data_IF_760191428656
#
_entry.id   IF_760191428656
#
_cell.length_a   1.000
_cell.length_b   1.000
_cell.length_c   1.000
_cell.angle_alpha   90.00
_cell.angle_beta   90.00
_cell.angle_gamma   90.00
#
_symmetry.space_group_name_H-M   'P 1'
#
loop_
_entity.id
_entity.type
_entity.pdbx_description
1 polymer ?
#
# COMPACT_ATOMS: atom_id res chain seq x y z
N UNK A 1 -18.53 28.63 -63.73
CA UNK A 1 -17.43 27.64 -63.27
C UNK A 1 -16.89 28.15 -61.77
N UNK A 2 -17.89 29.26 -60.91
CA UNK A 2 -17.40 29.49 -59.41
C UNK A 2 -18.49 29.25 -58.80
N UNK A 3 -19.58 28.79 -58.82
CA UNK A 3 -20.35 28.21 -57.86
C UNK A 3 -20.58 27.20 -57.66
N UNK A 4 -19.60 26.42 -57.96
CA UNK A 4 -19.14 24.77 -57.59
C UNK A 4 -18.46 24.92 -56.47
N UNK A 5 -17.58 25.28 -56.21
CA UNK A 5 -17.12 25.31 -55.41
C UNK A 5 -17.34 25.66 -54.03
N UNK A 6 -18.29 26.32 -54.23
CA UNK A 6 -19.07 27.29 -52.44
C UNK A 6 -20.21 25.82 -51.69
N UNK A 7 -20.70 25.42 -52.56
CA UNK A 7 -21.38 24.05 -52.63
C UNK A 7 -20.55 22.99 -52.12
N UNK A 8 -19.42 22.71 -52.44
CA UNK A 8 -18.69 21.46 -52.29
C UNK A 8 -18.25 21.68 -50.29
N UNK A 9 -17.55 22.50 -50.51
CA UNK A 9 -17.48 23.24 -48.88
C UNK A 9 -18.33 23.35 -48.12
N UNK A 10 -19.19 23.56 -48.24
CA UNK A 10 -21.09 23.73 -47.78
C UNK A 10 -20.84 22.33 -47.64
N UNK A 11 -21.14 21.22 -48.03
CA UNK A 11 -21.16 20.02 -48.22
C UNK A 11 -19.75 19.29 -47.51
N UNK A 12 -18.74 19.18 -47.58
CA UNK A 12 -17.85 18.50 -47.00
C UNK A 12 -17.82 19.23 -45.20
N UNK A 13 -18.58 20.52 -44.91
CA UNK A 13 -18.19 20.78 -43.57
C UNK A 13 -19.62 20.25 -42.93
N UNK A 14 -20.86 20.04 -43.67
CA UNK A 14 -21.76 19.29 -42.96
C UNK A 14 -21.86 17.73 -42.45
N UNK A 15 -21.07 16.91 -43.41
CA UNK A 15 -20.15 15.72 -43.71
C UNK A 15 -19.18 15.76 -42.50
N UNK A 16 -18.54 16.78 -41.98
CA UNK A 16 -17.48 16.44 -40.79
C UNK A 16 -18.28 16.78 -39.64
N UNK A 17 -19.50 17.83 -39.55
CA UNK A 17 -19.96 18.39 -38.55
C UNK A 17 -20.55 16.68 -38.12
N UNK A 18 -21.05 16.10 -39.12
CA UNK A 18 -22.34 15.25 -38.49
C UNK A 18 -21.00 13.79 -38.17
N UNK A 19 -19.99 13.87 -38.66
CA UNK A 19 -19.40 13.00 -38.54
C UNK A 19 -18.27 12.91 -36.67
N UNK A 20 -18.03 14.05 -36.61
CA UNK A 20 -18.14 15.16 -35.24
C UNK A 20 -19.05 14.59 -34.49
N UNK A 21 -20.02 14.64 -34.50
CA UNK A 21 -21.44 14.47 -33.89
C UNK A 21 -21.56 12.78 -33.34
N UNK A 22 -21.48 12.14 -33.92
CA UNK A 22 -21.40 10.78 -34.23
C UNK A 22 -20.58 9.68 -33.46
N UNK A 23 -18.77 10.85 -33.63
CA UNK A 23 -17.84 10.14 -32.93
C UNK A 23 -17.73 10.36 -31.59
N UNK A 24 -18.46 11.96 -31.18
CA UNK A 24 -18.55 12.27 -30.42
C UNK A 24 -19.59 11.49 -29.36
N UNK A 25 -21.17 11.29 -29.91
CA UNK A 25 -21.87 10.30 -29.60
C UNK A 25 -21.56 8.85 -29.12
N UNK A 26 -20.83 7.81 -29.94
CA UNK A 26 -19.90 6.80 -29.74
C UNK A 26 -19.34 7.16 -28.06
N UNK A 27 -18.24 7.93 -28.36
CA UNK A 27 -17.29 8.19 -27.02
C UNK A 27 -17.96 8.37 -25.57
N UNK A 28 -19.05 9.61 -25.88
CA UNK A 28 -20.17 9.83 -24.34
C UNK A 28 -20.72 7.82 -24.60
N UNK A 29 -21.14 7.05 -25.18
CA UNK A 29 -21.50 6.24 -25.02
C UNK A 29 -21.11 5.39 -24.47
N UNK A 30 -19.69 4.62 -24.62
CA UNK A 30 -18.46 4.09 -24.38
C UNK A 30 -17.90 4.83 -22.87
N UNK A 31 -18.00 6.14 -22.69
CA UNK A 31 -17.78 6.44 -21.43
C UNK A 31 -19.07 6.14 -20.52
N UNK A 32 -20.27 6.26 -20.91
CA UNK A 32 -20.93 5.94 -19.64
C UNK A 32 -21.34 4.82 -19.40
N UNK A 33 -20.51 3.07 -20.37
CA UNK A 33 -20.57 2.45 -20.46
C UNK A 33 -19.72 2.13 -19.27
N UNK A 34 -18.30 2.24 -19.68
CA UNK A 34 -17.70 2.11 -18.72
C UNK A 34 -17.54 2.63 -17.21
N UNK A 35 -17.84 3.81 -17.36
CA UNK A 35 -18.27 4.62 -15.90
C UNK A 35 -19.48 3.62 -14.91
N UNK A 36 -20.07 3.19 -16.12
CA UNK A 36 -21.46 1.73 -15.16
C UNK A 36 -20.66 0.74 -14.88
N UNK A 37 -19.72 -0.09 -15.84
CA UNK A 37 -19.46 -1.07 -15.23
C UNK A 37 -18.59 -0.65 -14.41
N UNK A 38 -17.43 0.27 -14.08
CA UNK A 38 -16.60 0.43 -12.65
C UNK A 38 -17.40 1.07 -11.70
N UNK A 39 -18.77 1.73 -11.67
CA UNK A 39 -19.56 0.84 -10.52
C UNK A 39 -20.41 0.21 -9.84
N UNK A 40 -20.35 -0.88 -10.93
CA UNK A 40 -21.03 -1.94 -10.30
C UNK A 40 -20.05 -2.73 -10.30
N UNK A 41 -18.67 -2.92 -10.43
CA UNK A 41 -17.30 -3.51 -10.24
C UNK A 41 -17.28 -3.04 -8.45
N UNK A 42 -16.95 -1.64 -8.35
CA UNK A 42 -16.46 -0.86 -7.03
C UNK A 42 -17.51 -1.41 -6.19
N UNK A 43 -18.71 -1.86 -6.61
CA UNK A 43 -19.79 -2.38 -5.23
C UNK A 43 -19.58 -3.80 -4.84
N UNK A 44 -18.97 -4.60 -5.90
CA UNK A 44 -18.96 -6.16 -5.28
C UNK A 44 -17.80 -6.45 -5.15
N UNK A 45 -16.80 -5.77 -5.44
CA UNK A 45 -15.60 -5.89 -4.95
C UNK A 45 -15.39 -5.29 -3.17
N UNK A 46 -16.07 -4.23 -3.42
CA UNK A 46 -16.46 -3.73 -1.59
C UNK A 46 -16.64 -4.79 -0.93
N UNK A 47 -18.03 -5.39 -1.27
CA UNK A 47 -18.56 -6.42 -0.55
C UNK A 47 -17.56 -7.80 -0.18
N UNK A 48 -16.65 -8.16 -0.95
CA UNK A 48 -16.03 -9.02 -1.18
C UNK A 48 -14.97 -8.86 -0.18
N UNK A 49 -14.00 -7.22 -0.31
CA UNK A 49 -13.01 -7.16 0.68
C UNK A 49 -13.20 -7.14 2.44
N UNK A 50 -14.88 -6.84 2.68
CA UNK A 50 -15.19 -6.96 3.44
C UNK A 50 -15.99 -8.40 4.19
N UNK A 51 -15.60 -9.42 3.30
CA UNK A 51 -16.20 -10.74 3.76
C UNK A 51 -17.66 -10.92 3.85
N UNK A 52 -18.43 -10.24 3.05
CA UNK A 52 -19.66 -9.67 2.97
C UNK A 52 -20.29 -10.74 1.77
N UNK A 53 -19.83 -10.70 0.32
CA UNK A 53 -20.05 -11.36 -0.45
C UNK A 53 -19.10 -13.09 -0.60
N UNK A 54 -20.17 -13.57 -0.29
CA UNK A 54 -19.44 -15.34 0.18
C UNK A 54 -19.93 -16.07 -0.82
N UNK A 55 -21.13 -15.54 -1.40
CA UNK A 55 -22.01 -16.67 -2.62
C UNK A 55 -21.04 -16.73 -3.74
N UNK A 56 -20.11 -17.89 -3.90
CA UNK A 56 -20.01 -17.76 -5.31
C UNK A 56 -21.12 -17.28 -6.46
N UNK A 57 -22.22 -18.11 -6.19
CA UNK A 57 -23.02 -18.18 -7.74
C UNK A 57 -23.17 -16.56 -7.97
N UNK A 58 -23.49 -15.22 -6.91
CA UNK A 58 -23.20 -14.06 -6.86
C UNK A 58 -21.69 -13.39 -7.57
N UNK A 59 -20.64 -13.85 -7.34
CA UNK A 59 -19.60 -13.42 -7.62
C UNK A 59 -19.68 -14.25 -9.39
N UNK A 60 -19.83 -15.13 -9.28
CA UNK A 60 -20.14 -15.97 -11.19
C UNK A 60 -21.30 -14.57 -11.85
N UNK A 61 -22.27 -14.35 -11.21
CA UNK A 61 -23.15 -13.60 -11.70
C UNK A 61 -22.46 -12.12 -12.51
N UNK A 62 -21.55 -11.56 -11.70
CA UNK A 62 -20.43 -9.88 -12.10
C UNK A 62 -19.45 -10.68 -13.40
N UNK A 63 -18.94 -11.70 -13.23
CA UNK A 63 -17.65 -11.53 -13.97
C UNK A 63 -17.85 -12.83 -14.92
N UNK A 64 -18.75 -13.88 -14.68
CA UNK A 64 -18.97 -14.90 -15.97
C UNK A 64 -18.82 -16.06 -15.38
N UNK A 65 -19.10 -17.20 -15.61
CA UNK A 65 -18.85 -18.46 -15.51
C UNK A 65 -17.23 -18.70 -15.67
N UNK A 66 -16.87 -18.50 -16.66
CA UNK A 66 -15.70 -19.13 -17.25
C UNK A 66 -14.51 -18.28 -16.96
N UNK A 67 -14.63 -16.97 -16.58
CA UNK A 67 -14.00 -16.10 -16.38
C UNK A 67 -13.59 -16.83 -14.42
N UNK A 68 -14.65 -16.45 -14.11
CA UNK A 68 -14.26 -16.88 -13.13
C UNK A 68 -13.63 -18.50 -12.30
N UNK A 69 -14.44 -19.32 -13.23
CA UNK A 69 -13.75 -20.71 -12.90
C UNK A 69 -11.41 -20.69 -13.20
N UNK A 70 -11.61 -19.72 -14.18
CA UNK A 70 -10.06 -19.43 -14.19
C UNK A 70 -9.56 -18.65 -13.46
N UNK A 71 -10.05 -17.51 -12.77
CA UNK A 71 -10.32 -16.40 -12.08
C UNK A 71 -9.51 -17.16 -10.20
N UNK A 72 -10.60 -17.88 -9.63
CA UNK A 72 -10.54 -19.06 -8.47
C UNK A 72 -9.48 -19.35 -8.63
N UNK A 73 -8.96 -20.26 -9.51
CA UNK A 73 -7.37 -21.48 -9.74
C UNK A 73 -6.61 -20.56 -9.80
N UNK A 74 -6.44 -19.01 -9.97
CA UNK A 74 -5.08 -18.59 -10.44
C UNK A 74 -4.81 -17.79 -9.04
N UNK A 75 -3.38 -17.43 -8.92
CA UNK A 75 -3.48 -16.77 -7.62
C UNK A 75 -3.44 -15.11 -7.72
N UNK A 76 -3.91 -14.26 -6.57
CA UNK A 76 -4.23 -13.29 -6.75
C UNK A 76 -3.51 -13.11 -5.69
N UNK A 77 -3.30 -11.69 -5.40
CA UNK A 77 -3.44 -10.66 -4.32
C UNK A 77 -4.35 -9.11 -4.20
N UNK A 78 -4.05 -8.63 -3.10
CA UNK A 78 -4.93 -7.47 -2.96
C UNK A 78 -3.53 -6.81 -2.63
N UNK A 79 -3.89 -4.93 -3.34
CA UNK A 79 -3.44 -4.02 -3.40
C UNK A 79 -4.07 -2.95 -2.78
N UNK A 80 -3.51 -2.31 -2.07
CA UNK A 80 -4.12 -0.79 -1.81
C UNK A 80 -3.32 0.31 -1.82
N UNK A 81 -3.95 1.14 -3.11
CA UNK A 81 -2.88 2.25 -3.45
C UNK A 81 -3.67 3.71 -2.79
N UNK A 82 -2.55 4.02 -1.89
CA UNK A 82 -3.24 5.56 -1.50
C UNK A 82 -2.83 6.47 -2.24
N UNK A 83 -3.85 7.73 -2.27
CA UNK A 83 -2.81 8.90 -3.61
C UNK A 83 -3.20 10.28 -2.06
N UNK A 84 -1.77 10.58 -1.98
CA UNK A 84 -1.93 11.84 -1.10
C UNK A 84 -1.25 13.07 -2.03
N UNK A 85 -2.88 13.91 -1.99
CA UNK A 85 -1.89 15.18 -2.76
C UNK A 85 -0.78 16.38 -2.26
N UNK A 86 0.41 16.68 -2.51
CA UNK A 86 1.38 17.49 -1.92
C UNK A 86 0.56 18.70 -2.18
N UNK A 87 0.18 19.76 -1.50
CA UNK A 87 -0.81 20.76 -1.65
C UNK A 87 -0.48 21.84 -2.58
N UNK A 88 -0.90 22.03 -2.96
CA UNK A 88 -0.62 24.21 -3.78
C UNK A 88 -2.62 24.19 -2.88
N UNK A 89 -2.55 25.65 -2.60
CA UNK A 89 -3.48 26.78 -1.56
C UNK A 89 -4.91 26.69 -2.56
N UNK A 90 -5.98 25.76 -2.24
CA UNK A 90 -7.11 25.98 -2.17
C UNK A 90 -8.28 24.75 -1.91
N UNK A 91 -9.09 24.89 -1.00
CA UNK A 91 -9.52 23.60 -0.31
C UNK A 91 -10.82 23.41 -0.09
N UNK A 92 -11.59 24.11 -1.42
CA UNK A 92 -12.74 24.27 -1.77
C UNK A 92 -13.98 23.40 -2.54
N UNK A 93 -13.17 22.67 -3.05
CA UNK A 93 -14.14 21.24 -4.11
C UNK A 93 -13.98 19.94 -3.58
N UNK A 94 -14.34 19.56 -2.33
CA UNK A 94 -13.47 18.14 -2.29
C UNK A 94 -14.18 17.11 -2.62
N UNK A 95 -15.67 16.94 -2.46
CA UNK A 95 -16.19 15.84 -3.05
C UNK A 95 -16.65 15.25 -4.12
N UNK A 96 -17.16 16.04 -5.01
CA UNK A 96 -16.86 15.53 -6.48
C UNK A 96 -16.00 15.82 -7.20
N UNK A 97 -14.70 16.50 -6.63
CA UNK A 97 -13.22 16.10 -7.17
C UNK A 97 -13.17 14.79 -6.82
N UNK A 98 -13.37 14.64 -5.83
CA UNK A 98 -12.50 13.12 -5.38
C UNK A 98 -13.17 11.82 -6.21
N UNK A 99 -14.30 11.66 -6.21
CA UNK A 99 -15.11 11.25 -6.82
C UNK A 99 -14.63 10.76 -8.82
N UNK A 100 -14.12 11.77 -9.37
CA UNK A 100 -13.57 12.25 -10.79
C UNK A 100 -12.36 11.64 -10.75
N UNK A 101 -11.87 11.87 -9.39
CA UNK A 101 -10.44 11.48 -9.53
C UNK A 101 -10.34 9.50 -9.04
N UNK A 102 -11.33 8.90 -8.81
CA UNK A 102 -11.03 7.83 -8.39
C UNK A 102 -11.58 7.34 -9.69
N UNK A 103 -12.50 7.36 -10.63
CA UNK A 103 -12.65 6.94 -11.64
C UNK A 103 -11.53 7.35 -12.51
N UNK A 104 -10.85 8.07 -12.86
CA UNK A 104 -9.81 8.40 -13.51
C UNK A 104 -8.73 7.56 -13.08
N UNK A 105 -8.33 7.78 -12.15
CA UNK A 105 -7.14 6.83 -10.99
C UNK A 105 -7.51 4.86 -11.35
N UNK A 106 -8.77 4.91 -11.34
CA UNK A 106 -8.96 3.01 -11.60
C UNK A 106 -9.04 2.88 -12.92
N UNK A 107 -9.24 3.79 -14.05
CA UNK A 107 -8.51 3.60 -15.25
C UNK A 107 -6.92 3.44 -16.12
N UNK A 108 -6.51 4.57 -15.57
CA UNK A 108 -5.33 4.27 -15.39
C UNK A 108 -4.09 3.28 -14.58
N UNK A 109 -4.95 2.65 -13.43
CA UNK A 109 -4.47 1.72 -12.98
C UNK A 109 -4.41 0.60 -13.46
N UNK A 110 -6.13 0.16 -14.21
CA UNK A 110 -6.22 -1.10 -14.93
C UNK A 110 -5.51 -0.69 -16.44
N UNK A 111 -5.42 -0.01 -16.83
CA UNK A 111 -4.06 0.31 -18.36
C UNK A 111 -3.40 -0.64 -17.67
N UNK A 112 -2.43 0.20 -16.95
CA UNK A 112 -1.38 -0.17 -16.25
C UNK A 112 -0.48 -1.64 -15.96
N UNK A 113 -2.03 -2.33 -15.36
CA UNK A 113 -2.06 -3.62 -15.45
C UNK A 113 -2.52 -4.38 -16.23
N UNK A 114 -2.87 -4.15 -17.10
CA UNK A 114 -3.71 -4.98 -18.46
C UNK A 114 -2.43 -5.00 -19.26
N UNK A 115 -1.69 -3.75 -19.68
CA UNK A 115 -0.26 -3.95 -20.39
C UNK A 115 0.78 -5.02 -20.32
N UNK A 116 0.69 -5.55 -18.75
CA UNK A 116 1.74 -6.57 -18.26
C UNK A 116 0.89 -8.08 -17.75
N UNK A 117 -0.23 -7.91 -18.62
CA UNK A 117 -1.11 -9.54 -18.47
C UNK A 117 -1.68 -9.75 -16.77
N UNK A 118 -1.76 -8.64 -16.14
CA UNK A 118 -2.72 -8.98 -15.01
C UNK A 118 -4.15 -8.63 -15.69
N UNK A 119 -5.15 -9.54 -15.23
CA UNK A 119 -6.32 -9.34 -14.83
C UNK A 119 -6.68 -8.21 -13.29
N UNK A 120 -7.40 -7.24 -13.27
CA UNK A 120 -7.55 -6.73 -12.14
C UNK A 120 -9.12 -5.90 -12.03
N UNK A 121 -9.77 -5.70 -10.88
CA UNK A 121 -10.62 -5.42 -10.37
C UNK A 121 -10.74 -4.18 -9.43
N UNK A 122 -11.38 -3.62 -9.42
CA UNK A 122 -10.99 -1.90 -8.46
C UNK A 122 -12.43 -1.98 -7.51
N UNK A 123 -12.10 -0.92 -6.69
CA UNK A 123 -12.70 -0.29 -5.63
C UNK A 123 -12.43 0.71 -5.71
N UNK A 124 -13.08 2.01 -4.82
CA UNK A 124 -12.13 3.21 -4.81
C UNK A 124 -13.25 3.63 -3.55
N UNK A 125 -12.80 4.03 -2.12
CA UNK A 125 -12.68 4.68 -1.25
C UNK A 125 -11.96 5.37 -0.44
N UNK A 126 -12.62 6.48 0.32
CA UNK A 126 -11.76 7.02 1.26
C UNK A 126 -9.80 7.73 0.51
N UNK A 127 -9.95 8.16 -0.43
CA UNK A 127 -8.50 8.50 -1.20
C UNK A 127 -7.53 7.35 -1.11
N UNK A 128 -8.69 6.08 -1.11
CA UNK A 128 -7.79 4.61 -1.72
C UNK A 128 -8.23 3.70 -2.44
N UNK A 129 -7.66 3.17 -3.49
CA UNK A 129 -7.66 2.24 -4.87
C UNK A 129 -7.63 1.07 -4.33
N UNK A 130 -8.07 0.21 -3.91
CA UNK A 130 -8.22 -1.29 -4.35
C UNK A 130 -8.32 -2.05 -5.14
N UNK A 131 -6.81 -3.03 -5.21
CA UNK A 131 -6.79 -3.29 -6.68
C UNK A 131 -7.16 -5.10 -5.90
N UNK A 132 -7.94 -5.64 -6.63
CA UNK A 132 -7.54 -7.27 -6.89
C UNK A 132 -6.48 -7.64 -7.69
N UNK A 133 -5.61 -7.81 -8.00
CA UNK A 133 -4.43 -8.54 -8.94
C UNK A 133 -4.51 -9.90 -9.26
N UNK A 134 -5.24 -10.12 -10.50
CA UNK A 134 -4.49 -11.73 -10.83
C UNK A 134 -3.38 -12.13 -11.32
N UNK A 135 -2.69 -12.77 -11.45
CA UNK A 135 -1.73 -13.25 -11.90
C UNK A 135 -1.82 -13.99 -12.89
N UNK A 136 -0.71 -13.85 -14.47
CA UNK A 136 -0.79 -14.44 -15.52
C UNK A 136 -0.84 -15.41 -15.58
N UNK A 137 -1.63 -16.60 -16.32
CA UNK A 137 -1.92 -17.77 -15.70
C UNK A 137 -0.92 -18.65 -16.44
N UNK A 138 -0.06 -17.59 -17.66
CA UNK A 138 0.81 -18.06 -18.59
C UNK A 138 2.06 -18.10 -18.44
N UNK A 139 2.97 -18.77 -18.27
CA UNK A 139 4.77 -19.55 -18.17
C UNK A 139 5.01 -19.36 -16.52
N UNK A 140 6.33 -20.61 -16.32
CA UNK A 140 7.05 -21.40 -15.82
C UNK A 140 7.74 -19.74 -14.64
N UNK A 141 8.18 -18.55 -15.36
CA UNK A 141 9.36 -17.80 -15.27
C UNK A 141 7.87 -16.52 -14.85
N UNK A 142 6.84 -16.19 -14.68
CA UNK A 142 5.51 -15.61 -14.30
C UNK A 142 4.68 -16.25 -12.65
N UNK A 143 5.63 -17.19 -11.92
CA UNK A 143 5.13 -17.78 -11.21
C UNK A 143 5.91 -17.64 -10.64
N UNK A 144 7.14 -16.97 -10.65
CA UNK A 144 8.28 -16.90 -9.73
C UNK A 144 7.49 -14.97 -8.59
N UNK A 145 7.89 -15.26 -7.55
CA UNK A 145 7.30 -14.12 -6.51
C UNK A 145 7.91 -12.88 -6.64
N UNK A 146 9.77 -13.42 -6.70
CA UNK A 146 11.03 -12.38 -7.08
C UNK A 146 10.08 -11.51 -8.50
N UNK A 147 10.08 -11.96 -9.33
CA UNK A 147 9.63 -11.18 -10.47
C UNK A 147 8.06 -10.77 -10.73
N UNK A 148 7.52 -11.20 -9.91
CA UNK A 148 5.77 -10.27 -9.47
C UNK A 148 6.43 -8.92 -8.81
N UNK A 149 7.26 -9.22 -7.81
CA UNK A 149 7.53 -8.07 -7.29
C UNK A 149 8.23 -6.98 -8.01
N UNK A 150 9.34 -7.43 -8.74
CA UNK A 150 9.81 -6.36 -9.78
C UNK A 150 8.63 -6.08 -10.83
N UNK A 151 7.70 -6.48 -11.47
CA UNK A 151 6.47 -5.73 -12.10
C UNK A 151 5.80 -4.81 -11.30
N UNK A 152 5.54 -5.45 -10.39
CA UNK A 152 4.43 -4.29 -9.49
C UNK A 152 4.95 -2.91 -9.15
N UNK A 153 6.27 -3.24 -8.59
CA UNK A 153 7.11 -1.48 -8.50
C UNK A 153 7.31 -1.43 -10.05
N UNK A 154 7.31 -1.41 -11.03
CA UNK A 154 7.41 -1.35 -12.25
C UNK A 154 6.60 -0.37 -12.59
N UNK A 155 5.32 -1.21 -12.63
CA UNK A 155 4.06 -0.75 -13.19
C UNK A 155 3.11 0.51 -11.95
N UNK A 156 3.95 0.50 -10.66
CA UNK A 156 3.60 1.85 -9.61
C UNK A 156 4.76 2.81 -10.25
N UNK A 157 5.56 2.46 -10.41
CA UNK A 157 6.47 3.35 -10.95
C UNK A 157 5.94 4.49 -12.60
N UNK A 158 5.02 3.49 -13.29
CA UNK A 158 4.60 3.75 -14.39
C UNK A 158 3.36 4.85 -14.09
N UNK A 159 2.66 4.49 -13.04
CA UNK A 159 1.39 4.73 -12.42
C UNK A 159 1.81 6.37 -12.14
N UNK A 160 2.93 6.47 -11.39
CA UNK A 160 3.26 7.68 -10.68
C UNK A 160 4.02 8.59 -11.75
N UNK A 161 4.63 8.21 -12.82
CA UNK A 161 4.75 9.37 -14.29
C UNK A 161 3.87 9.73 -14.84
N UNK A 162 2.49 8.53 -15.20
CA UNK A 162 1.19 9.19 -15.31
C UNK A 162 0.51 10.39 -14.80
N UNK A 163 0.93 9.55 -13.56
CA UNK A 163 -0.47 11.08 -12.49
C UNK A 163 0.88 12.28 -12.25
N UNK A 164 1.76 12.11 -12.28
CA UNK A 164 2.70 13.31 -12.14
C UNK A 164 3.38 14.13 -13.25
N UNK A 165 2.94 13.64 -14.57
CA UNK A 165 3.48 14.22 -15.59
C UNK A 165 3.27 15.74 -15.89
N UNK A 166 1.84 15.77 -15.07
CA UNK A 166 1.72 17.83 -15.77
C UNK A 166 2.23 18.04 -14.27
N UNK A 167 3.19 18.88 -14.71
CA UNK A 167 3.68 20.10 -13.43
C UNK A 167 2.67 21.28 -12.57
N UNK A 168 1.25 21.13 -13.06
CA UNK A 168 0.54 21.63 -11.79
C UNK A 168 0.01 20.86 -10.57
N UNK A 169 -0.25 19.69 -10.52
CA UNK A 169 -0.24 18.75 -9.73
C UNK A 169 0.48 17.57 -9.02
N UNK A 170 1.31 17.67 -7.70
CA UNK A 170 2.30 16.48 -7.54
C UNK A 170 1.41 15.66 -6.68
N UNK A 171 1.48 14.54 -6.56
CA UNK A 171 0.67 13.51 -6.00
C UNK A 171 1.85 12.57 -5.25
N UNK A 172 1.62 11.82 -4.40
CA UNK A 172 2.78 10.69 -3.71
C UNK A 172 1.68 9.41 -3.48
N UNK A 173 2.27 8.71 -3.93
CA UNK A 173 1.89 7.38 -4.17
C UNK A 173 2.56 6.17 -3.28
N UNK A 174 1.10 5.31 -2.49
CA UNK A 174 1.91 4.94 -1.40
C UNK A 174 1.06 3.15 -1.86
N UNK A 175 1.60 2.24 -1.97
CA UNK A 175 0.94 1.28 -2.31
C UNK A 175 1.75 0.19 -1.09
N UNK A 176 0.47 -0.84 -0.49
CA UNK A 176 0.67 -1.88 0.54
C UNK A 176 0.07 -3.10 -0.17
N UNK A 177 0.75 -4.01 -0.34
CA UNK A 177 0.61 -5.29 -1.08
C UNK A 177 0.21 -6.55 -0.30
N UNK A 178 -0.89 -6.75 -0.09
CA UNK A 178 -0.99 -8.34 0.55
C UNK A 178 -0.02 -9.61 -0.08
N UNK A 179 -0.24 -10.81 0.55
CA UNK A 179 0.30 -11.50 0.14
C UNK A 179 -0.52 -12.33 -0.79
N UNK A 180 -0.19 -12.98 -1.96
CA UNK A 180 -0.97 -13.94 -2.92
C UNK A 180 -1.62 -15.58 -2.30
N UNK A 181 -2.70 -15.36 -2.61
CA UNK A 181 -3.49 -16.76 -2.55
C UNK A 181 -4.18 -16.79 -3.86
N UNK A 182 -5.25 -18.17 -3.33
CA UNK A 182 -6.45 -18.29 -4.08
C UNK A 182 -7.48 -18.71 -3.84
N UNK A 183 -8.26 -18.05 -4.68
CA UNK A 183 -9.83 -18.73 -4.46
C UNK A 183 -10.24 -16.95 -3.67
N UNK A 184 -12.17 -16.84 -4.60
CA UNK A 184 -12.38 -15.24 -4.04
C UNK A 184 -12.26 -15.15 -2.45
N UNK A 185 -12.68 -16.35 -1.99
CA UNK A 185 -12.67 -15.99 -0.26
C UNK A 185 -11.80 -15.66 0.66
N UNK A 186 -10.38 -16.00 0.15
CA UNK A 186 -9.07 -15.24 0.74
C UNK A 186 -8.80 -13.27 0.41
N UNK A 187 -9.77 -13.07 -0.17
CA UNK A 187 -9.49 -11.73 -1.03
C UNK A 187 -10.05 -10.37 0.57
N UNK A 188 -10.66 -11.02 1.41
CA UNK A 188 -10.92 -10.39 2.56
C UNK A 188 -9.17 -9.92 3.71
N UNK A 189 -8.28 -11.69 3.20
CA UNK A 189 -7.08 -11.55 3.97
C UNK A 189 -6.28 -10.86 3.53
N UNK A 190 -6.11 -11.33 1.86
CA UNK A 190 -5.20 -10.09 1.22
C UNK A 190 -5.57 -8.75 1.40
N UNK A 191 -6.58 -8.19 1.61
CA UNK A 191 -6.91 -6.84 2.02
C UNK A 191 -6.52 -6.55 3.18
N UNK A 192 -6.81 -7.33 4.30
CA UNK A 192 -6.19 -6.87 5.52
C UNK A 192 -4.34 -6.70 5.66
N UNK A 193 -3.97 -7.48 5.18
CA UNK A 193 -2.72 -7.56 4.83
C UNK A 193 -1.76 -6.62 4.18
N UNK A 194 -2.76 -6.11 3.16
CA UNK A 194 -1.88 -4.80 1.84
C UNK A 194 -2.45 -3.73 3.04
N UNK A 195 -3.53 -3.85 3.89
CA UNK A 195 -3.98 -2.34 4.80
C UNK A 195 -2.74 -2.45 5.85
N UNK A 196 -2.20 -3.32 6.34
CA UNK A 196 -1.33 -3.51 7.59
C UNK A 196 0.32 -3.21 6.83
N UNK A 197 0.73 -3.24 5.43
CA UNK A 197 1.57 -3.30 4.74
C UNK A 197 1.42 -1.31 4.94
N UNK A 198 0.51 -1.20 4.08
CA UNK A 198 0.08 -0.04 3.87
C UNK A 198 0.63 1.21 5.08
N UNK A 199 0.23 0.80 6.50
CA UNK A 199 -0.08 2.01 7.62
C UNK A 199 1.33 1.86 8.13
N UNK A 200 2.60 1.08 7.69
CA UNK A 200 3.76 1.16 7.35
C UNK A 200 4.44 2.11 6.74
N UNK A 201 3.82 2.81 5.83
CA UNK A 201 4.45 3.59 4.57
C UNK A 201 5.42 4.72 5.47
N UNK A 202 5.56 5.64 6.47
CA UNK A 202 6.01 6.32 7.30
C UNK A 202 7.23 5.76 7.47
N UNK A 203 7.03 4.37 7.94
CA UNK A 203 8.01 3.60 8.91
C UNK A 203 9.10 3.37 8.21
N UNK A 204 8.74 2.99 6.96
CA UNK A 204 9.70 2.21 5.82
C UNK A 204 9.97 3.35 4.88
N UNK A 205 9.61 4.61 4.71
CA UNK A 205 10.21 5.44 3.44
C UNK A 205 9.91 4.91 2.27
N UNK A 206 9.33 4.03 2.21
CA UNK A 206 9.15 3.25 1.03
C UNK A 206 7.67 3.94 0.35
N UNK A 207 7.69 3.88 -0.88
CA UNK A 207 6.10 3.57 -1.69
C UNK A 207 5.94 2.67 -1.81
N UNK A 208 6.56 1.32 -2.22
CA UNK A 208 5.58 0.05 -1.91
C UNK A 208 5.98 -0.94 -1.22
N UNK A 209 5.10 -1.63 -0.48
CA UNK A 209 5.25 -2.32 0.86
C UNK A 209 4.54 -3.69 0.85
N UNK A 210 5.37 -4.80 0.73
CA UNK A 210 4.43 -5.70 0.45
C UNK A 210 4.80 -6.38 1.85
N UNK A 211 3.07 -6.73 2.33
CA UNK A 211 3.23 -7.30 3.87
C UNK A 211 4.14 -8.87 4.14
N UNK A 212 4.35 -9.88 3.13
CA UNK A 212 5.62 -10.92 3.05
C UNK A 212 6.97 -10.66 3.47
N UNK A 213 7.26 -8.98 3.36
CA UNK A 213 8.70 -8.60 3.79
C UNK A 213 8.22 -8.29 5.22
N UNK A 214 7.44 -7.51 5.61
CA UNK A 214 7.76 -7.17 7.10
C UNK A 214 8.41 -7.91 7.70
N UNK A 215 8.32 -9.31 8.20
CA UNK A 215 8.64 -10.12 9.19
C UNK A 215 8.27 -9.39 10.00
N UNK A 216 9.42 -9.60 11.25
CA UNK A 216 8.66 -8.95 12.80
C UNK A 216 7.38 -8.01 13.14
N UNK A 217 7.48 -7.48 11.89
CA UNK A 217 5.91 -6.46 12.03
C UNK A 217 4.91 -6.90 11.78
N UNK A 218 4.56 -8.18 11.01
CA UNK A 218 3.36 -8.91 10.97
C UNK A 218 2.33 -9.21 12.18
N UNK A 219 3.13 -9.65 13.28
CA UNK A 219 3.10 -10.36 14.89
C UNK A 219 2.97 -9.02 15.63
N UNK A 220 3.99 -7.43 15.30
CA UNK A 220 3.30 -6.20 16.24
C UNK A 220 2.35 -5.74 15.80
N UNK A 221 1.92 -5.58 14.70
CA UNK A 221 0.75 -4.96 13.49
C UNK A 221 -0.74 -5.40 14.55
N UNK A 222 -0.35 -7.38 14.64
CA UNK A 222 -1.55 -7.96 15.01
C UNK A 222 -1.42 -7.90 16.61
N UNK A 223 -1.00 -7.12 17.31
CA UNK A 223 -0.31 -7.09 19.09
C UNK A 223 -1.44 -5.58 18.58
N UNK A 224 -0.96 -4.43 18.10
CA UNK A 224 -1.49 -3.10 18.12
C UNK A 224 -2.55 -3.44 17.55
N UNK A 225 -3.70 -3.82 16.83
CA UNK A 225 -5.04 -4.03 16.43
C UNK A 225 -5.58 -4.14 17.61
N UNK A 226 -5.08 -5.51 18.61
CA UNK A 226 -5.87 -5.94 19.30
C UNK A 226 -5.56 -4.99 20.93
N UNK A 227 -5.09 -3.87 20.70
CA UNK A 227 -4.86 -3.34 22.10
C UNK A 227 -3.40 -3.37 23.18
N UNK A 228 -2.73 -4.39 22.46
CA UNK A 228 -1.66 -5.08 23.44
C UNK A 228 -0.46 -4.63 23.44
N UNK A 229 -0.45 -4.24 22.25
CA UNK A 229 1.25 -3.20 22.09
C UNK A 229 1.62 -2.59 23.01
N UNK A 230 1.10 -1.45 23.66
CA UNK A 230 1.71 -0.68 24.53
C UNK A 230 1.93 -1.77 25.80
N UNK A 231 1.07 -2.67 26.27
CA UNK A 231 1.61 -3.28 27.58
C UNK A 231 2.99 -4.69 27.36
N UNK A 232 3.01 -4.94 26.03
CA UNK A 232 3.86 -5.89 25.86
C UNK A 232 5.28 -4.80 25.70
N UNK A 233 5.16 -3.18 25.59
CA UNK A 233 6.67 -2.26 25.39
C UNK A 233 6.36 -2.19 26.83
N UNK A 234 5.38 -1.69 27.70
CA UNK A 234 5.72 -1.40 29.08
C UNK A 234 6.39 -2.81 30.44
N UNK A 235 5.66 -3.34 30.06
CA UNK A 235 6.17 -5.08 30.13
C UNK A 235 7.62 -5.95 29.78
N UNK A 236 8.31 -4.78 29.10
CA UNK A 236 10.25 -5.43 28.71
C UNK A 236 10.92 -3.84 28.76
N UNK A 237 10.39 -2.88 28.45
CA UNK A 237 10.90 -1.52 28.28
C UNK A 237 10.99 -0.08 28.92
N UNK A 238 9.35 -1.02 29.91
CA UNK A 238 8.82 0.06 31.16
C UNK A 238 10.04 1.04 31.85
N UNK A 239 10.83 -0.38 32.72
CA UNK A 239 11.66 0.53 33.35
C UNK A 239 13.21 1.01 33.01
N UNK A 240 13.62 1.19 31.66
CA UNK A 240 14.10 1.79 30.95
C UNK A 240 13.45 2.98 30.38
N UNK A 241 12.38 3.29 30.26
CA UNK A 241 11.49 4.10 29.74
C UNK A 241 11.36 5.33 30.74
N UNK A 242 10.59 4.99 32.11
CA UNK A 242 10.93 5.82 32.85
C UNK A 242 12.42 6.45 34.20
N UNK A 243 13.60 5.52 33.28
CA UNK A 243 14.51 6.16 33.59
C UNK A 243 15.22 6.94 33.29
N UNK A 244 14.72 6.94 31.69
CA UNK A 244 14.77 8.03 30.15
C UNK A 244 14.45 9.36 30.85
N UNK A 245 13.20 9.60 30.97
CA UNK A 245 12.18 10.11 31.35
C UNK A 245 12.86 10.98 32.35
N UNK A 246 13.03 10.34 33.45
CA UNK A 246 13.60 10.90 34.82
C UNK A 246 14.62 11.85 34.56
N UNK A 247 15.92 10.82 34.06
CA UNK A 247 17.44 11.51 34.12
C UNK A 247 17.85 12.02 33.03
N UNK A 248 16.86 11.64 31.62
CA UNK A 248 17.44 12.06 30.38
C UNK A 248 18.67 11.17 29.97
N UNK A 249 18.49 9.82 30.37
CA UNK A 249 20.06 8.71 30.51
C UNK A 249 20.34 8.32 29.32
N UNK A 250 18.92 8.20 27.97
CA UNK A 250 19.52 7.61 26.48
C UNK A 250 19.74 6.32 26.90
N UNK A 251 19.24 5.23 27.79
CA UNK A 251 19.18 3.82 27.94
C UNK A 251 18.49 2.87 26.74
N UNK A 252 17.76 3.34 26.70
CA UNK A 252 17.03 2.77 25.47
C UNK A 252 17.35 2.59 24.25
N UNK A 253 18.21 3.72 23.62
CA UNK A 253 18.46 4.52 22.53
C UNK A 253 20.06 3.60 22.76
N UNK A 254 20.88 3.17 23.67
CA UNK A 254 22.14 2.81 23.94
C UNK A 254 21.55 1.30 24.20
N UNK A 255 20.65 0.77 24.21
CA UNK A 255 20.27 -0.52 24.22
C UNK A 255 20.32 -0.84 23.12
N UNK A 256 18.85 -0.11 22.17
CA UNK A 256 18.49 -0.01 20.63
C UNK A 256 20.16 -0.34 19.97
N UNK A 257 21.08 0.61 20.00
CA UNK A 257 22.28 0.25 19.53
C UNK A 257 23.14 -1.01 19.67
N UNK A 258 23.35 -1.36 20.60
CA UNK A 258 23.76 -2.54 21.28
C UNK A 258 23.19 -3.83 21.14
N UNK A 259 21.62 -3.85 20.76
CA UNK A 259 21.00 -5.21 20.78
C UNK A 259 21.58 -5.16 19.02
N UNK A 260 21.74 -4.35 18.08
CA UNK A 260 21.57 -4.25 16.58
C UNK A 260 22.83 -4.04 15.79
N UNK A 261 24.03 -3.98 16.84
CA UNK A 261 25.39 -3.78 16.61
C UNK A 261 26.26 -5.50 16.65
N UNK A 262 26.76 -6.02 15.81
CA UNK A 262 27.65 -7.29 16.08
C UNK A 262 29.19 -6.62 16.39
N UNK A 263 29.51 -5.61 16.39
CA UNK A 263 30.40 -4.59 16.97
C UNK A 263 31.11 -4.98 18.19
N UNK A 264 32.30 -4.40 18.18
CA UNK A 264 33.03 -3.98 19.37
C UNK A 264 32.53 -2.83 20.32
N UNK A 265 32.62 -2.95 21.39
CA UNK A 265 32.11 -1.74 22.36
C UNK A 265 32.66 -0.62 22.00
N UNK A 266 33.89 -0.29 21.27
CA UNK A 266 34.34 0.61 20.31
C UNK A 266 33.20 1.47 19.44
N UNK A 267 32.78 0.56 18.56
CA UNK A 267 32.22 0.94 17.23
C UNK A 267 30.55 0.87 18.14
N UNK A 268 30.39 0.34 18.78
CA UNK A 268 29.04 1.13 19.69
C UNK A 268 29.03 2.78 20.64
N UNK A 269 30.29 3.18 20.97
CA UNK A 269 30.66 3.90 21.40
C UNK A 269 30.68 5.40 20.71
N UNK A 270 31.69 4.90 19.63
CA UNK A 270 31.99 5.84 18.43
C UNK A 270 29.92 5.92 17.76
N UNK A 271 29.48 4.98 17.60
CA UNK A 271 28.06 5.56 16.95
C UNK A 271 26.75 6.05 17.54
N UNK A 272 27.37 5.98 18.92
CA UNK A 272 26.63 6.96 19.93
C UNK A 272 27.37 8.08 20.43
N UNK A 273 28.51 8.67 19.67
CA UNK A 273 29.62 9.41 20.23
C UNK A 273 29.37 10.12 21.59
N UNK A 274 29.53 8.81 22.24
CA UNK A 274 30.17 8.99 24.14
C UNK A 274 31.59 8.19 24.05
N UNK A 275 31.96 8.47 25.10
CA UNK A 275 33.22 7.50 25.49
C UNK A 275 32.77 6.67 26.45
N UNK A 276 33.93 5.55 26.19
CA UNK A 276 33.84 4.12 26.44
C UNK A 276 33.41 3.76 27.80
N UNK A 277 33.56 4.70 29.01
CA UNK A 277 32.90 4.89 30.35
C UNK A 277 31.93 5.22 30.15
N UNK A 278 31.67 6.01 29.52
CA UNK A 278 30.09 6.11 29.53
C UNK A 278 28.58 5.37 29.16
N UNK A 279 29.82 4.24 28.07
CA UNK A 279 28.94 3.26 27.33
C UNK A 279 28.81 2.39 28.59
N UNK A 280 30.19 1.79 29.10
CA UNK A 280 30.13 0.98 30.46
C UNK A 280 29.00 1.42 31.61
N UNK A 281 28.73 2.37 31.68
CA UNK A 281 28.04 3.15 33.03
C UNK A 281 26.14 2.37 32.56
N UNK A 282 26.22 3.16 30.80
CA UNK A 282 25.10 2.64 30.76
C UNK A 282 24.58 1.25 30.37
N UNK A 283 25.13 0.28 30.09
CA UNK A 283 25.34 -0.83 30.03
C UNK A 283 25.38 -1.47 31.76
N UNK A 284 25.92 -1.07 32.41
CA UNK A 284 25.72 -1.58 33.88
C UNK A 284 24.19 -1.19 33.84
N UNK A 285 24.02 -0.06 33.97
CA UNK A 285 22.23 0.60 34.22
C UNK A 285 21.56 -0.42 33.83
N UNK A 286 21.18 -0.29 32.30
CA UNK A 286 20.45 -1.18 32.05
C UNK A 286 20.42 -2.69 32.45
N UNK A 287 21.36 -3.25 32.50
CA UNK A 287 21.76 -4.48 33.50
C UNK A 287 21.06 -4.90 34.70
N UNK A 288 21.41 -3.75 35.51
CA UNK A 288 20.59 -3.74 36.79
C UNK A 288 19.12 -3.57 37.11
N UNK A 289 18.73 -2.71 35.87
CA UNK A 289 17.15 -2.44 35.57
C UNK A 289 16.51 -3.54 34.64
N UNK A 290 16.88 -4.35 34.01
CA UNK A 290 16.45 -5.67 33.41
C UNK A 290 16.95 -7.09 33.44
N UNK A 291 17.84 -7.02 34.48
CA UNK A 291 18.34 -8.12 34.86
C UNK A 291 19.46 -8.84 34.77
N UNK A 292 20.44 -9.36 35.03
CA UNK A 292 21.91 -10.14 34.61
C UNK A 292 21.61 -10.84 33.40
N UNK A 293 20.41 -11.21 33.46
CA UNK A 293 20.36 -12.35 32.15
C UNK A 293 19.33 -11.45 31.13
N UNK A 294 19.68 -10.44 31.05
CA UNK A 294 18.69 -9.76 29.93
C UNK A 294 19.32 -9.82 28.33
N UNK A 295 20.34 -10.44 28.70
CA UNK A 295 21.10 -11.01 26.86
C UNK A 295 20.95 -12.14 26.95
N UNK A 296 19.99 -12.77 27.62
CA UNK A 296 19.53 -14.24 26.86
C UNK A 296 19.09 -14.21 25.90
N UNK A 297 19.20 -15.56 25.16
CA UNK A 297 18.64 -15.88 23.39
C UNK A 297 17.15 -15.27 23.93
N UNK A 298 16.47 -15.80 24.18
CA UNK A 298 15.06 -15.35 24.79
C UNK A 298 14.34 -13.75 25.09
N UNK A 299 15.11 -13.31 26.13
CA UNK A 299 15.11 -11.65 26.86
C UNK A 299 15.65 -10.75 25.38
N UNK A 300 17.01 -11.16 24.62
CA UNK A 300 17.26 -10.55 23.82
C UNK A 300 16.53 -10.32 22.55
N UNK A 301 15.91 -11.38 22.41
CA UNK A 301 14.66 -11.07 21.13
C UNK A 301 13.46 -10.60 21.41
N UNK A 302 13.09 -10.97 22.78
CA UNK A 302 11.63 -10.00 23.32
C UNK A 302 12.15 -8.77 23.68
N UNK A 303 13.42 -7.97 23.81
CA UNK A 303 13.95 -6.69 23.89
C UNK A 303 13.70 -6.37 22.27
N UNK A 304 14.63 -7.06 21.24
CA UNK A 304 14.58 -6.42 20.15
C UNK A 304 13.24 -6.35 19.78
N UNK A 305 11.94 -6.71 19.70
CA UNK A 305 10.73 -6.74 19.37
C UNK A 305 10.04 -5.62 20.21
N UNK A 306 10.36 -5.47 21.37
CA UNK A 306 10.05 -4.31 22.07
C UNK A 306 10.33 -2.72 21.84
N UNK A 307 11.19 -2.95 21.74
CA UNK A 307 12.23 -1.61 21.01
C UNK A 307 11.25 -1.61 19.65
N UNK A 308 11.06 -2.53 18.91
CA UNK A 308 10.37 -2.09 17.32
C UNK A 308 9.26 -2.07 17.46
N UNK A 309 8.71 -2.57 18.82
CA UNK A 309 7.03 -2.08 19.23
C UNK A 309 7.15 -0.77 19.69
N UNK A 310 8.14 0.22 20.30
CA UNK A 310 8.01 1.55 20.60
C UNK A 310 8.37 2.40 19.45
N UNK A 311 9.17 1.81 18.52
CA UNK A 311 9.19 2.71 17.30
C UNK A 311 7.57 2.84 17.22
N UNK A 312 7.18 1.73 16.49
CA UNK A 312 5.87 1.90 15.93
C UNK A 312 4.71 2.74 16.36
N UNK A 313 4.72 2.84 17.81
CA UNK A 313 3.84 3.42 18.37
C UNK A 313 4.54 5.16 18.43
N UNK A 314 5.96 5.82 18.65
CA UNK A 314 6.11 6.60 18.70
C UNK A 314 5.56 7.33 17.10
N UNK A 315 5.95 7.03 16.24
CA UNK A 315 5.85 7.14 15.08
C UNK A 315 4.33 7.41 14.57
N UNK A 316 3.08 6.92 15.09
CA UNK A 316 1.83 7.55 15.01
C UNK A 316 1.70 8.31 15.97
N UNK A 317 2.08 9.02 16.77
CA UNK A 317 2.33 10.42 17.57
C UNK A 317 2.72 11.59 16.80
N UNK A 318 3.55 11.36 15.86
CA UNK A 318 4.40 12.73 15.06
C UNK A 318 3.46 12.72 13.96
#
# INVERSE_FOLDING_TARGET
CIVKNQDFYHYDRLLLDSATISIAQDLLKKKYIRESELHTENLWVNELIHNRLKDEILIQAQIGHDEYKTLNNSDFQVCVLEVKRIKHEHEDALESANKSMGIHLSLIVRSAFEQHAFRTFNTFKNNRLVILIFHPSSGKKQKDPFFIKEKLQLILKNIDKMMNGDECTKFQLFLGIGTAYKGFHNTSLSYEEATKALFLKTFYQSPTIFYEDLGAFQILLNLHEKGMLESYVNSHLGLLIEEDCKKNSDLLKTLKVYLESNGSKKSIADELHIVRQSLYYRLEKIKELLGEDYMSTQKRLALQLAIQAYELLNHQAS
#
